data_IF_015756510541
#
_entry.id   IF_015756510541
#
_cell.length_a   1.000
_cell.length_b   1.000
_cell.length_c   1.000
_cell.angle_alpha   90.00
_cell.angle_beta   90.00
_cell.angle_gamma   90.00
#
_symmetry.space_group_name_H-M   'P 1'
#
loop_
_entity.id
_entity.type
_entity.pdbx_description
1 polymer ?
#
# COMPACT_ATOMS: atom_id res chain seq x y z
N UNK A 1 26.20 -30.35 -7.18
CA UNK A 1 26.34 -29.81 -6.21
C UNK A 1 24.79 -30.37 -5.15
N UNK A 2 24.84 -31.01 -4.24
CA UNK A 2 23.33 -32.02 -3.59
C UNK A 2 22.57 -31.01 -3.22
N UNK A 3 21.29 -31.18 -3.69
CA UNK A 3 19.72 -30.03 -3.32
C UNK A 3 19.77 -29.83 -1.48
N UNK A 4 20.11 -28.64 -1.37
CA UNK A 4 19.55 -28.08 -0.28
C UNK A 4 17.96 -28.56 -0.38
N UNK A 5 17.32 -29.41 0.26
CA UNK A 5 15.92 -29.38 0.49
C UNK A 5 15.34 -28.14 1.06
N UNK A 6 14.58 -27.42 0.33
CA UNK A 6 14.14 -26.33 0.76
C UNK A 6 12.87 -26.78 1.47
N UNK A 7 12.95 -27.01 2.64
CA UNK A 7 11.68 -27.34 3.48
C UNK A 7 10.95 -26.30 3.41
N UNK A 8 9.73 -26.63 3.18
CA UNK A 8 8.40 -25.33 2.33
C UNK A 8 8.45 -25.13 4.27
N UNK A 9 8.43 -23.97 4.55
CA UNK A 9 8.18 -23.58 5.76
C UNK A 9 6.80 -23.85 6.03
N UNK A 10 6.83 -24.32 7.43
CA UNK A 10 5.31 -24.57 8.00
C UNK A 10 5.25 -23.66 9.22
N UNK A 11 3.63 -23.10 9.25
CA UNK A 11 3.36 -22.81 10.27
C UNK A 11 3.10 -23.33 11.96
N UNK A 12 4.04 -24.38 12.22
CA UNK A 12 3.69 -25.12 13.00
C UNK A 12 4.66 -24.49 14.37
N UNK A 13 3.82 -24.87 15.53
CA UNK A 13 4.99 -24.89 16.61
C UNK A 13 6.62 -25.40 16.66
N UNK A 14 6.77 -26.22 16.08
CA UNK A 14 8.11 -26.88 16.15
C UNK A 14 9.02 -25.81 15.05
N UNK A 15 8.01 -25.35 14.09
CA UNK A 15 8.68 -24.49 12.88
C UNK A 15 9.29 -23.09 13.36
N UNK A 16 8.11 -22.72 14.22
CA UNK A 16 8.16 -20.98 15.12
C UNK A 16 9.66 -21.21 16.27
N UNK A 17 9.55 -22.38 16.75
CA UNK A 17 10.71 -22.49 17.90
C UNK A 17 12.08 -22.71 17.09
N UNK A 18 12.58 -23.39 15.66
CA UNK A 18 13.37 -23.54 15.11
C UNK A 18 13.70 -22.49 14.07
N UNK A 19 13.04 -21.41 14.26
CA UNK A 19 13.19 -20.19 12.98
C UNK A 19 13.23 -18.87 14.14
N UNK A 20 12.55 -18.92 15.34
CA UNK A 20 12.14 -17.94 16.05
C UNK A 20 13.00 -16.71 15.84
N UNK A 21 14.34 -17.21 15.80
CA UNK A 21 15.83 -16.21 15.94
C UNK A 21 15.77 -15.14 14.50
N UNK A 22 15.23 -15.95 13.40
CA UNK A 22 15.48 -15.55 11.77
C UNK A 22 14.06 -14.57 11.62
N UNK A 23 13.05 -15.29 12.42
CA UNK A 23 11.48 -14.79 12.35
C UNK A 23 11.41 -13.52 12.72
N UNK A 24 12.09 -13.42 14.45
CA UNK A 24 11.56 -11.67 15.15
C UNK A 24 12.73 -11.54 14.35
N UNK A 25 13.94 -11.48 13.84
CA UNK A 25 14.94 -10.58 13.59
C UNK A 25 14.35 -9.88 12.16
N UNK A 26 13.82 -10.65 11.07
CA UNK A 26 13.43 -10.32 9.89
C UNK A 26 11.86 -9.77 9.94
N UNK A 27 11.11 -10.74 10.69
CA UNK A 27 9.64 -9.02 11.64
C UNK A 27 10.36 -7.81 12.07
N UNK A 28 11.09 -7.88 12.57
CA UNK A 28 11.80 -6.42 13.03
C UNK A 28 12.21 -5.60 12.11
N UNK A 29 12.78 -6.32 10.85
CA UNK A 29 13.06 -5.38 9.77
C UNK A 29 12.34 -4.78 9.02
N UNK A 30 11.60 -6.19 8.52
CA UNK A 30 10.43 -5.96 7.82
C UNK A 30 9.32 -4.79 8.51
N UNK A 31 9.18 -4.46 9.86
CA UNK A 31 8.50 -3.34 10.62
C UNK A 31 8.97 -2.13 10.36
N UNK A 32 10.18 -2.25 10.62
CA UNK A 32 11.25 -1.07 10.20
C UNK A 32 10.65 -0.31 8.92
N UNK A 33 10.36 -1.35 7.76
CA UNK A 33 10.85 -0.63 6.43
C UNK A 33 8.75 -0.47 6.19
N UNK A 34 8.10 -1.75 6.30
CA UNK A 34 6.75 -1.45 6.28
C UNK A 34 5.95 -0.30 7.39
N UNK A 35 6.41 0.25 8.21
CA UNK A 35 6.05 1.53 9.06
C UNK A 35 6.00 3.08 8.25
N UNK A 36 7.09 3.27 7.40
CA UNK A 36 6.73 4.67 6.54
C UNK A 36 6.30 4.35 5.02
N UNK A 37 5.75 2.80 4.68
CA UNK A 37 5.33 2.50 3.68
C UNK A 37 3.59 2.93 4.21
N UNK A 38 3.27 1.91 5.17
CA UNK A 38 2.28 1.98 5.36
C UNK A 38 1.32 3.59 5.53
N UNK A 39 1.87 4.92 6.58
CA UNK A 39 1.87 5.92 6.55
C UNK A 39 1.84 6.62 5.05
N UNK A 40 2.44 6.24 4.45
CA UNK A 40 2.97 7.34 3.11
C UNK A 40 1.19 6.99 2.06
N UNK A 41 1.19 5.16 2.13
CA UNK A 41 0.38 4.59 1.68
C UNK A 41 -1.56 4.95 2.16
N UNK A 42 -1.23 5.26 3.30
CA UNK A 42 -2.46 5.88 4.00
C UNK A 42 -2.95 7.27 3.60
N UNK A 43 -1.94 8.02 3.39
CA UNK A 43 -2.04 9.30 3.46
C UNK A 43 -2.51 9.48 1.82
N UNK A 44 -2.00 8.86 1.04
CA UNK A 44 -2.18 8.97 -0.57
C UNK A 44 -3.50 8.54 -0.98
N UNK A 45 -4.10 7.63 -0.16
CA UNK A 45 -5.19 6.81 -0.16
C UNK A 45 -6.68 8.68 0.84
N UNK A 46 -5.82 9.34 0.83
CA UNK A 46 -6.81 10.32 1.45
C UNK A 46 -7.46 9.90 3.07
N UNK A 47 -6.68 9.26 4.20
CA UNK A 47 -6.87 8.82 5.31
C UNK A 47 -6.33 9.22 6.06
N UNK A 48 -6.42 9.36 7.61
CA UNK A 48 -5.78 9.97 8.37
C UNK A 48 -4.16 9.02 8.27
N UNK A 49 -3.09 8.95 8.59
CA UNK A 49 -1.60 8.71 8.29
C UNK A 49 -1.63 7.04 9.58
N UNK A 50 -2.42 7.81 10.58
CA UNK A 50 -2.49 6.65 11.84
C UNK A 50 -3.41 5.42 11.20
N UNK A 51 -4.09 5.08 10.34
CA UNK A 51 -5.02 4.31 9.90
C UNK A 51 -4.29 3.49 9.37
N UNK A 52 -3.39 3.77 8.32
CA UNK A 52 -2.65 2.45 7.79
C UNK A 52 -1.61 1.96 8.69
N UNK A 53 -1.33 2.37 9.61
CA UNK A 53 -0.39 1.94 10.86
C UNK A 53 -1.65 0.35 11.86
N UNK A 54 -2.75 1.32 11.97
CA UNK A 54 -3.57 0.31 12.03
C UNK A 54 -3.65 -1.06 11.67
N UNK A 55 -4.00 -0.60 10.05
CA UNK A 55 -5.23 -1.38 9.04
C UNK A 55 -3.45 -2.47 9.18
N UNK A 56 -2.38 -2.43 9.55
CA UNK A 56 -1.60 -3.20 9.21
C UNK A 56 -1.31 -4.21 10.29
N UNK A 57 -1.32 -3.44 11.49
CA UNK A 57 -1.30 -3.94 13.04
C UNK A 57 -2.58 -5.23 12.76
N UNK A 58 -3.97 -4.57 12.95
CA UNK A 58 -4.87 -5.75 12.79
C UNK A 58 -5.05 -6.49 11.72
N UNK A 59 -4.46 -6.40 10.63
CA UNK A 59 -4.69 -7.14 9.34
C UNK A 59 -3.19 -7.93 9.64
N UNK A 60 -2.26 -8.25 10.00
CA UNK A 60 -1.03 -8.74 10.21
C UNK A 60 -1.63 -9.76 11.39
N UNK A 61 -2.51 -8.79 12.85
CA UNK A 61 -2.78 -10.29 14.13
C UNK A 61 -3.56 -10.71 13.55
N UNK A 62 -4.60 -10.37 12.85
CA UNK A 62 -5.75 -10.90 12.53
C UNK A 62 -6.36 -12.23 11.49
N UNK A 63 -5.20 -11.41 10.71
CA UNK A 63 -5.68 -12.20 9.37
C UNK A 63 -4.39 -13.71 9.47
N UNK A 64 -3.65 -13.62 10.20
CA UNK A 64 -2.83 -14.57 10.52
C UNK A 64 -2.83 -16.03 10.96
N UNK A 65 -4.12 -15.52 12.02
CA UNK A 65 -5.19 -16.98 12.59
C UNK A 65 -6.09 -17.63 11.55
N UNK A 66 -6.33 -17.23 10.10
CA UNK A 66 -7.20 -17.75 9.06
C UNK A 66 -6.17 -18.11 7.84
N UNK A 67 -5.25 -17.24 7.80
CA UNK A 67 -4.38 -17.35 6.01
C UNK A 67 -3.33 -18.63 6.49
N UNK A 68 -3.31 -19.28 5.61
CA UNK A 68 -2.23 -20.31 5.29
C UNK A 68 -0.93 -20.20 4.53
N UNK A 69 -0.36 -18.96 4.34
CA UNK A 69 0.60 -18.00 3.87
C UNK A 69 0.86 -17.91 4.79
N UNK A 70 2.07 -18.86 4.90
CA UNK A 70 3.29 -18.52 6.20
C UNK A 70 4.51 -16.95 6.33
N UNK A 71 4.68 -16.71 4.79
CA UNK A 71 5.13 -15.51 4.35
C UNK A 71 4.88 -14.43 4.26
N UNK A 72 3.58 -14.45 4.01
CA UNK A 72 2.69 -13.28 3.80
C UNK A 72 2.51 -12.23 4.11
N UNK A 73 2.83 -11.07 4.22
CA UNK A 73 2.90 -9.94 5.25
C UNK A 73 1.42 -9.22 4.61
N UNK A 74 1.03 -8.67 5.41
CA UNK A 74 -0.83 -8.24 5.46
C UNK A 74 -0.63 -6.60 6.08
N UNK A 75 -1.38 -6.08 5.00
CA UNK A 75 -1.23 -4.28 5.77
C UNK A 75 -2.08 -3.48 3.85
N UNK A 76 -1.97 -2.15 4.78
CA UNK A 76 -2.26 -1.33 3.50
C UNK A 76 -1.41 -1.77 1.95
N UNK A 77 -2.40 -1.75 0.58
CA UNK A 77 -1.84 -2.53 -0.48
C UNK A 77 -2.43 -1.37 -1.38
N UNK A 78 -0.83 -1.09 -2.26
CA UNK A 78 -0.73 0.70 -2.77
C UNK A 78 -2.04 0.62 -3.56
N UNK A 79 -2.26 -1.31 -4.73
CA UNK A 79 -2.97 -1.02 -5.60
C UNK A 79 -4.24 -0.28 -5.24
N UNK A 80 -4.98 -0.62 -3.54
CA UNK A 80 -6.03 0.34 -3.46
C UNK A 80 -6.16 1.36 -3.39
N UNK A 81 -5.12 1.92 -3.44
CA UNK A 81 -4.99 3.61 -3.11
C UNK A 81 -6.01 4.72 -3.82
N UNK A 82 -6.07 4.23 -5.22
CA UNK A 82 -6.75 4.82 -6.00
C UNK A 82 -8.57 4.93 -6.06
N UNK A 83 -8.65 3.59 -5.33
CA UNK A 83 -10.35 2.94 -5.44
C UNK A 83 -10.25 4.02 -4.04
N UNK A 84 -9.69 3.99 -2.75
CA UNK A 84 -10.03 4.42 -1.48
C UNK A 84 -10.12 5.93 -1.76
N UNK A 85 -9.10 6.78 -2.68
CA UNK A 85 -9.16 7.75 -2.69
C UNK A 85 -9.89 8.18 -3.47
N UNK A 86 -10.56 7.82 -4.58
CA UNK A 86 -12.03 7.48 -5.35
C UNK A 86 -12.93 8.05 -4.38
N UNK A 87 -13.27 6.99 -3.62
CA UNK A 87 -14.47 6.52 -2.59
C UNK A 87 -14.79 7.57 -1.54
N UNK A 88 -13.36 8.08 -0.88
CA UNK A 88 -13.53 9.31 -0.10
C UNK A 88 -13.73 10.35 -0.44
N UNK A 89 -13.52 10.68 -2.39
CA UNK A 89 -14.12 11.92 -3.23
C UNK A 89 -15.22 11.94 -3.62
N UNK A 90 -15.66 10.37 -3.57
CA UNK A 90 -17.39 10.37 -4.07
C UNK A 90 -18.40 10.92 -2.62
N UNK A 91 -17.93 10.84 -1.55
CA UNK A 91 -18.23 10.76 -0.33
C UNK A 91 -17.78 13.01 0.29
N UNK A 92 -17.23 13.82 -0.93
CA UNK A 92 -17.16 14.89 -0.41
C UNK A 92 -15.93 15.06 -0.04
N UNK A 93 -14.46 14.17 -0.18
CA UNK A 93 -13.06 14.84 0.13
C UNK A 93 -12.90 15.97 -0.21
N UNK A 94 -12.17 16.43 0.57
CA UNK A 94 -11.75 18.22 -0.11
C UNK A 94 -10.30 18.11 0.10
N UNK A 95 -9.58 17.30 0.58
CA UNK A 95 -8.15 17.02 0.64
C UNK A 95 -7.62 17.91 1.55
N UNK A 96 -8.28 18.72 2.76
CA UNK A 96 -7.56 19.26 3.68
C UNK A 96 -8.30 20.78 3.79
N UNK A 97 -9.20 20.86 3.10
CA UNK A 97 -9.69 22.43 3.40
C UNK A 97 -11.08 22.22 3.96
N UNK A 98 -11.47 21.27 4.05
CA UNK A 98 -12.92 21.51 5.53
C UNK A 98 -12.66 19.97 6.08
N UNK A 99 -11.51 20.04 7.37
CA UNK A 99 -11.42 18.46 8.11
C UNK A 99 -12.34 17.83 8.45
N UNK A 100 -13.59 18.97 8.90
CA UNK A 100 -14.73 18.46 8.81
C UNK A 100 -15.74 17.12 7.89
N UNK A 101 -15.69 17.32 6.91
CA UNK A 101 -16.25 17.29 5.67
C UNK A 101 -15.25 15.67 5.74
N UNK A 102 -13.88 15.77 5.76
CA UNK A 102 -12.96 14.90 4.89
C UNK A 102 -13.23 13.65 6.02
N UNK A 103 -13.18 13.85 7.63
CA UNK A 103 -13.12 13.12 8.53
C UNK A 103 -15.18 12.02 8.28
N UNK A 104 -16.51 12.78 7.82
CA UNK A 104 -17.03 12.46 7.62
C UNK A 104 -16.88 11.43 6.47
N UNK A 105 -15.90 12.32 5.38
CA UNK A 105 -15.98 10.98 3.77
C UNK A 105 -15.13 9.79 4.64
N UNK A 106 -14.23 9.86 5.32
CA UNK A 106 -13.28 8.56 5.71
C UNK A 106 -14.34 7.88 6.71
N UNK A 107 -15.10 8.30 7.52
CA UNK A 107 -15.93 7.63 8.02
C UNK A 107 -17.26 6.68 7.74
N UNK A 108 -17.88 7.51 6.19
CA UNK A 108 -18.78 6.77 5.29
C UNK A 108 -18.07 5.96 4.52
N UNK A 109 -16.30 6.02 3.86
CA UNK A 109 -15.77 5.27 3.49
C UNK A 109 -15.35 3.68 4.26
N UNK A 110 -15.35 4.42 5.41
CA UNK A 110 -14.82 2.81 6.60
C UNK A 110 -15.90 2.20 6.19
N UNK A 111 -17.32 2.66 6.28
CA UNK A 111 -18.45 2.01 6.47
C UNK A 111 -18.84 1.08 5.42
N UNK A 112 -17.95 1.33 3.44
CA UNK A 112 -17.94 0.67 2.62
C UNK A 112 -16.86 -0.62 2.60
N UNK A 113 -16.06 -0.39 3.46
CA UNK A 113 -14.70 -0.96 3.64
C UNK A 113 -15.37 -2.44 4.98
N UNK A 114 -15.60 -1.99 5.44
CA UNK A 114 -17.07 -2.81 6.21
C UNK A 114 -18.02 -4.08 5.57
N UNK A 115 -19.04 -3.22 3.95
CA UNK A 115 -19.46 -4.35 3.38
C UNK A 115 -18.52 -4.21 2.42
N UNK A 116 -17.75 -3.97 1.72
CA UNK A 116 -16.74 -5.06 1.20
C UNK A 116 -16.25 -6.35 1.86
N UNK A 117 -15.98 -5.82 2.97
CA UNK A 117 -15.35 -7.04 3.74
C UNK A 117 -16.08 -8.34 3.95
N UNK A 118 -17.73 -7.94 4.13
CA UNK A 118 -18.95 -8.86 4.57
C UNK A 118 -18.61 -9.95 3.29
N UNK A 119 -18.65 -8.58 1.60
CA UNK A 119 -18.76 -9.48 0.43
C UNK A 119 -17.59 -10.73 0.22
N UNK A 120 -16.41 -10.02 0.68
CA UNK A 120 -15.56 -10.86 0.64
C UNK A 120 -15.45 -12.29 0.91
N UNK A 121 -15.95 -11.87 2.48
CA UNK A 121 -16.56 -13.45 3.59
C UNK A 121 -17.11 -14.44 2.62
N UNK A 122 -17.82 -14.10 2.09
CA UNK A 122 -18.82 -14.57 1.53
C UNK A 122 -18.64 -14.87 0.13
N UNK A 123 -18.08 -14.41 -0.77
CA UNK A 123 -16.86 -14.86 -1.92
C UNK A 123 -16.19 -15.78 -1.63
N UNK A 124 -15.50 -15.72 -0.34
CA UNK A 124 -14.09 -16.47 0.14
C UNK A 124 -15.19 -18.30 0.81
N UNK A 125 -16.49 -17.66 1.18
CA UNK A 125 -17.34 -18.88 1.74
C UNK A 125 -17.40 -20.20 -0.08
N UNK A 126 -18.10 -19.31 -0.76
CA UNK A 126 -17.98 -19.77 -2.35
C UNK A 126 -16.61 -19.98 -2.93
N UNK A 127 -16.22 -20.23 -2.62
CA UNK A 127 -14.52 -20.32 -2.84
C UNK A 127 -14.36 -19.47 -4.47
N UNK A 128 -14.71 -18.55 -4.73
CA UNK A 128 -14.41 -17.22 -5.99
C UNK A 128 -13.27 -17.32 -6.13
N UNK A 129 -12.47 -17.42 -5.35
CA UNK A 129 -10.64 -16.56 -5.12
C UNK A 129 -10.32 -17.83 -6.24
N UNK A 130 -10.68 -19.05 -6.76
CA UNK A 130 -10.24 -19.78 -7.91
C UNK A 130 -9.98 -18.86 -9.15
N UNK A 131 -11.11 -17.82 -9.40
CA UNK A 131 -11.34 -17.30 -10.58
C UNK A 131 -9.88 -16.10 -10.74
N UNK A 132 -9.48 -16.01 -9.64
CA UNK A 132 -8.15 -14.86 -9.94
C UNK A 132 -7.00 -15.87 -10.71
N UNK A 133 -6.91 -17.25 -10.99
CA UNK A 133 -6.22 -18.32 -12.19
C UNK A 133 -6.74 -17.74 -13.53
N UNK A 134 -8.01 -16.96 -13.71
CA UNK A 134 -8.47 -17.24 -15.04
C UNK A 134 -7.59 -15.64 -15.29
N UNK A 135 -7.00 -14.46 -14.57
CA UNK A 135 -6.94 -13.57 -15.23
C UNK A 135 -5.36 -13.71 -15.83
N UNK A 136 -5.61 -13.51 -16.93
CA UNK A 136 -4.07 -13.09 -17.49
C UNK A 136 -2.72 -12.70 -17.02
N UNK A 137 -1.73 -13.06 -17.17
CA UNK A 137 -0.71 -12.21 -16.09
C UNK A 137 -0.08 -11.07 -17.20
N UNK A 138 -0.51 -10.93 -18.04
CA UNK A 138 -0.74 -9.49 -18.88
C UNK A 138 -1.28 -8.71 -18.03
N UNK A 139 -2.45 -8.77 -17.65
CA UNK A 139 -3.27 -7.83 -16.98
C UNK A 139 -2.58 -7.48 -15.94
N UNK A 140 -2.24 -8.72 -15.12
CA UNK A 140 -2.14 -8.21 -14.08
C UNK A 140 -0.83 -7.68 -13.94
N UNK A 141 -0.02 -7.82 -15.03
CA UNK A 141 1.35 -6.51 -15.12
C UNK A 141 1.09 -5.49 -15.86
N UNK A 142 -0.02 -5.28 -16.21
CA UNK A 142 -0.64 -4.14 -16.95
C UNK A 142 -1.17 -3.40 -15.54
N UNK A 143 -1.83 -3.92 -14.55
CA UNK A 143 -2.57 -3.41 -13.60
C UNK A 143 -1.16 -2.77 -12.32
N UNK A 144 -0.11 -3.80 -12.06
CA UNK A 144 0.74 -3.26 -11.56
C UNK A 144 1.65 -1.69 -12.80
N UNK A 145 2.00 -1.71 -13.84
CA UNK A 145 2.66 -1.13 -14.09
C UNK A 145 2.15 0.01 -14.30
N UNK A 146 0.70 0.49 -14.47
CA UNK A 146 -0.31 1.50 -14.04
C UNK A 146 0.05 2.08 -12.49
N UNK A 147 -0.34 1.05 -11.50
CA UNK A 147 -0.19 1.60 -10.13
C UNK A 147 1.49 2.28 -10.16
N UNK A 148 2.41 1.72 -10.47
CA UNK A 148 3.47 2.12 -10.78
C UNK A 148 3.94 3.49 -11.52
N UNK A 149 3.48 3.85 -12.25
CA UNK A 149 2.85 4.95 -13.01
C UNK A 149 1.97 6.24 -11.61
N UNK A 150 1.11 5.90 -11.32
CA UNK A 150 0.29 6.75 -11.12
C UNK A 150 1.19 7.25 -9.09
N UNK A 151 1.87 5.78 -8.77
CA UNK A 151 2.90 6.51 -7.61
C UNK A 151 4.19 7.16 -8.08
N UNK A 152 5.06 7.21 -9.19
CA UNK A 152 5.65 7.94 -9.85
C UNK A 152 5.14 9.18 -10.31
N UNK A 153 4.14 9.55 -10.85
CA UNK A 153 3.61 10.78 -10.74
C UNK A 153 2.94 11.65 -9.80
N UNK A 154 2.81 10.99 -8.66
CA UNK A 154 2.16 11.80 -7.13
C UNK A 154 3.38 12.23 -6.93
N UNK A 155 4.80 11.53 -6.70
CA UNK A 155 5.80 11.51 -6.12
C UNK A 155 7.10 12.53 -6.91
N UNK A 156 6.43 12.38 -8.11
CA UNK A 156 7.72 13.29 -8.84
C UNK A 156 7.33 15.46 -8.61
N UNK A 157 6.16 15.16 -7.94
CA UNK A 157 6.10 16.78 -7.62
C UNK A 157 6.79 16.81 -6.28
N UNK A 158 6.37 15.85 -5.07
CA UNK A 158 6.66 15.81 -3.95
C UNK A 158 9.15 15.90 -3.88
N UNK A 159 9.03 15.60 -4.90
CA UNK A 159 10.25 15.14 -5.01
C UNK A 159 10.96 16.59 -5.07
N UNK A 160 10.46 17.06 -6.26
CA UNK A 160 11.07 18.44 -6.71
C UNK A 160 10.80 19.79 -5.61
N UNK A 161 9.82 19.36 -4.07
CA UNK A 161 9.32 20.41 -3.16
C UNK A 161 8.42 20.54 -3.46
N UNK A 162 7.53 20.23 -4.48
CA UNK A 162 6.16 21.04 -4.83
C UNK A 162 4.78 20.05 -4.58
N UNK A 163 3.74 20.66 -4.81
CA UNK A 163 2.75 19.31 -4.25
C UNK A 163 2.20 19.10 -5.59
N UNK A 164 1.55 17.70 -5.36
CA UNK A 164 1.17 17.29 -6.13
C UNK A 164 -0.23 17.27 -6.54
N UNK A 165 -0.82 18.20 -7.21
CA UNK A 165 -2.45 18.47 -7.53
C UNK A 165 -2.88 18.09 -8.87
N UNK A 166 -4.05 17.66 -9.12
CA UNK A 166 -4.46 16.81 -10.07
C UNK A 166 -4.19 15.22 -10.46
N UNK A 167 -5.01 14.88 -11.53
CA UNK A 167 -4.75 13.37 -11.91
C UNK A 167 -3.68 13.07 -12.35
N UNK A 168 -3.14 11.76 -12.09
CA UNK A 168 -1.84 11.37 -12.57
C UNK A 168 -1.35 11.61 -13.86
N UNK A 169 -2.34 11.87 -14.87
CA UNK A 169 -2.02 12.01 -16.43
C UNK A 169 -1.38 13.48 -16.38
N UNK A 170 -1.86 14.12 -15.87
CA UNK A 170 -2.01 16.17 -15.69
C UNK A 170 -0.86 16.38 -14.71
N UNK A 171 -0.35 15.14 -14.08
CA UNK A 171 0.54 15.70 -13.22
C UNK A 171 2.17 15.31 -14.24
N UNK A 172 2.11 14.72 -14.67
CA UNK A 172 2.73 13.73 -15.64
C UNK A 172 3.16 14.90 -16.94
N UNK A 173 1.95 15.28 -17.47
CA UNK A 173 2.33 16.70 -18.35
C UNK A 173 2.80 17.61 -17.74
N UNK A 174 2.50 17.89 -16.70
CA UNK A 174 3.32 19.17 -16.06
C UNK A 174 4.79 19.09 -15.75
N UNK A 175 5.38 17.60 -15.75
CA UNK A 175 7.01 17.46 -15.22
C UNK A 175 7.93 18.58 -16.01
N UNK A 176 7.62 18.87 -17.13
CA UNK A 176 8.88 20.58 -17.12
C UNK A 176 8.39 21.25 -16.16
N UNK A 177 7.25 21.59 -16.28
CA UNK A 177 6.85 22.97 -14.97
C UNK A 177 7.41 22.70 -13.74
N UNK A 178 7.57 21.78 -12.99
CA UNK A 178 8.16 20.98 -12.02
C UNK A 178 9.31 21.24 -12.33
N UNK A 179 9.81 20.22 -12.88
CA UNK A 179 11.72 20.97 -12.97
C UNK A 179 11.92 22.92 -13.08
N UNK A 180 10.87 23.34 -13.74
CA UNK A 180 11.56 24.83 -13.62
C UNK A 180 11.25 25.00 -12.42
N UNK A 181 10.17 24.61 -11.34
CA UNK A 181 9.81 25.75 -10.76
C UNK A 181 10.20 25.12 -8.93
N UNK A 182 11.00 24.13 -9.69
CA UNK A 182 11.52 22.88 -8.26
C UNK A 182 12.05 24.00 -7.45
N UNK A 183 12.01 23.39 -6.06
CA UNK A 183 13.12 24.06 -4.87
C UNK A 183 14.00 23.29 -4.32
N UNK A 184 15.24 24.17 -5.10
CA UNK A 184 16.67 23.35 -5.68
C UNK A 184 16.98 22.69 -3.63
N UNK A 185 16.84 23.07 -2.55
CA UNK A 185 17.24 22.28 -1.38
C UNK A 185 16.43 21.23 -1.24
N UNK A 186 14.81 21.34 -1.50
CA UNK A 186 14.03 19.99 -1.80
C UNK A 186 14.78 19.30 -2.66
N UNK A 187 14.72 19.05 -3.89
CA UNK A 187 15.08 18.82 -5.15
C UNK A 187 16.47 17.83 -5.05
N UNK A 188 17.53 18.52 -4.30
CA UNK A 188 19.10 17.93 -4.08
C UNK A 188 18.86 16.69 -2.78
N UNK A 189 18.08 16.99 -1.55
CA UNK A 189 17.58 16.16 -1.08
C UNK A 189 17.14 14.60 -1.32
N UNK A 190 16.33 15.06 -2.09
CA UNK A 190 15.59 13.99 -2.70
C UNK A 190 16.39 13.47 -4.21
N UNK A 191 16.66 14.02 -4.25
CA UNK A 191 18.15 13.41 -5.52
C UNK A 191 19.12 12.74 -4.79
N UNK A 192 19.61 12.79 -3.62
CA UNK A 192 20.54 12.78 -2.99
C UNK A 192 20.15 10.92 -2.04
N UNK A 193 19.38 11.65 -1.45
CA UNK A 193 17.79 10.24 -1.01
C UNK A 193 17.70 9.05 -1.81
N UNK A 194 17.31 9.17 -3.75
CA UNK A 194 17.29 8.14 -4.30
C UNK A 194 18.62 8.05 -4.68
N UNK A 195 19.82 8.01 -4.74
CA UNK A 195 21.33 7.85 -4.90
C UNK A 195 21.85 7.00 -4.01
N UNK A 196 21.24 6.93 -2.87
CA UNK A 196 21.78 6.10 -1.07
C UNK A 196 20.47 4.98 -1.48
N UNK A 197 19.66 4.88 -1.72
CA UNK A 197 18.71 3.60 -1.81
C UNK A 197 19.30 2.62 -3.14
N UNK A 198 19.43 3.51 -4.08
CA UNK A 198 19.83 2.77 -5.43
C UNK A 198 21.26 2.46 -5.61
#
# INVERSE_FOLDING_TARGET
MPSSSTKVPKGNFNGFKTHAKHDILSGFLVFLIALPLCLGISLASGYPAVAGIFTAIIGGLVATFFSNAELTIKGPAAGLIVIALGCVQEFGFTGGVDPAKDFQAYRMALGVGVVAGVYQIILGLFRVGVLMNLFPSAAIHGLLASIGIIIISKQFPVLMGLSPQGAPLELLASIPFFIINMNPRVGLIGLLGITIVL
#
